data_IF_755503931320
#
_entry.id   IF_755503931320
#
_cell.length_a   1.000
_cell.length_b   1.000
_cell.length_c   1.000
_cell.angle_alpha   90.00
_cell.angle_beta   90.00
_cell.angle_gamma   90.00
#
_symmetry.space_group_name_H-M   'P 1'
#
loop_
_entity.id
_entity.type
_entity.pdbx_description
1 polymer ?
#
# COMPACT_ATOMS: atom_id res chain seq x y z
N UNK A 1 22.41 -26.19 19.93
CA UNK A 1 22.17 -25.62 18.92
C UNK A 1 21.91 -24.23 19.10
N UNK A 2 23.01 -23.11 19.25
CA UNK A 2 22.49 -21.87 19.01
C UNK A 2 21.32 -21.06 18.12
N UNK A 3 20.21 -21.61 18.72
CA UNK A 3 19.42 -20.47 17.80
C UNK A 3 18.96 -18.65 17.56
N UNK A 4 20.36 -18.81 16.33
CA UNK A 4 19.89 -17.64 15.46
C UNK A 4 18.58 -17.68 15.32
N UNK A 5 17.60 -16.94 15.68
CA UNK A 5 16.34 -16.50 15.28
C UNK A 5 16.87 -16.41 13.55
N UNK A 6 17.00 -16.49 12.53
CA UNK A 6 16.32 -16.50 10.93
C UNK A 6 15.27 -15.98 10.55
N UNK A 7 15.16 -14.38 9.35
CA UNK A 7 14.55 -14.24 9.26
C UNK A 7 14.15 -14.59 7.27
N UNK A 8 13.27 -14.54 7.27
CA UNK A 8 13.15 -14.51 5.96
C UNK A 8 12.23 -13.23 5.17
N UNK A 9 12.24 -12.44 4.64
CA UNK A 9 11.01 -11.15 4.00
C UNK A 9 10.40 -11.83 2.52
N UNK A 10 9.65 -11.73 2.10
CA UNK A 10 9.19 -12.28 1.40
C UNK A 10 7.53 -11.06 0.57
N UNK A 11 7.86 -10.78 -0.70
CA UNK A 11 7.27 -9.81 -1.13
C UNK A 11 6.11 -10.18 -2.05
N UNK A 12 5.64 -11.79 -2.16
CA UNK A 12 4.59 -12.66 -2.55
C UNK A 12 4.17 -14.04 -2.23
N UNK A 13 3.35 -14.38 -2.12
CA UNK A 13 2.70 -15.29 -1.69
C UNK A 13 2.87 -16.37 -2.78
N UNK A 14 3.60 -16.93 -4.01
CA UNK A 14 3.74 -17.69 -4.31
C UNK A 14 4.25 -18.98 -4.05
N UNK A 15 3.60 -19.49 -3.83
CA UNK A 15 3.41 -21.86 -3.74
C UNK A 15 4.55 -22.19 -2.45
N UNK A 16 5.83 -21.23 -2.53
CA UNK A 16 6.75 -22.13 -1.71
C UNK A 16 7.82 -21.17 -0.52
N UNK A 17 7.09 -20.07 -0.07
CA UNK A 17 7.52 -19.16 1.07
C UNK A 17 7.93 -19.70 1.89
N UNK A 18 6.56 -20.65 2.78
CA UNK A 18 7.11 -21.46 3.99
C UNK A 18 8.06 -22.98 3.38
N UNK A 19 7.98 -23.34 3.29
CA UNK A 19 8.86 -24.79 2.01
C UNK A 19 10.06 -24.17 2.05
N UNK A 20 10.44 -22.79 1.32
CA UNK A 20 11.81 -22.00 1.66
C UNK A 20 12.50 -21.61 3.16
N UNK A 21 11.59 -21.61 3.88
CA UNK A 21 11.96 -20.78 5.17
C UNK A 21 12.37 -22.53 6.02
N UNK A 22 11.58 -23.65 5.74
CA UNK A 22 11.69 -24.71 6.14
C UNK A 22 12.91 -25.23 6.14
N UNK A 23 13.41 -25.40 4.77
CA UNK A 23 14.29 -26.54 4.29
C UNK A 23 15.97 -25.09 4.61
N UNK A 24 15.59 -23.71 4.63
CA UNK A 24 16.32 -22.82 5.53
C UNK A 24 17.09 -22.56 6.45
N UNK A 25 16.32 -23.69 7.68
CA UNK A 25 16.25 -23.70 8.84
C UNK A 25 15.75 -22.20 9.50
N UNK A 26 14.66 -21.36 8.69
CA UNK A 26 14.57 -19.79 8.98
C UNK A 26 13.42 -20.22 10.30
N UNK A 27 13.10 -19.54 11.28
CA UNK A 27 12.34 -19.56 12.00
C UNK A 27 11.06 -18.51 12.12
N UNK A 28 11.14 -17.76 10.97
CA UNK A 28 9.95 -16.73 10.82
C UNK A 28 10.24 -16.36 9.41
N UNK A 29 9.02 -16.04 9.44
CA UNK A 29 8.58 -15.74 7.35
C UNK A 29 7.75 -14.22 8.18
N UNK A 30 8.43 -13.34 7.33
CA UNK A 30 7.93 -11.87 7.14
C UNK A 30 7.67 -11.54 6.23
N UNK A 31 6.38 -10.91 6.09
CA UNK A 31 5.91 -10.64 4.45
C UNK A 31 4.83 -9.47 4.85
N UNK A 32 4.74 -8.84 3.93
CA UNK A 32 4.71 -7.02 4.08
C UNK A 32 3.25 -6.65 3.31
N UNK A 33 2.60 -7.56 4.43
CA UNK A 33 1.34 -7.28 4.27
C UNK A 33 0.37 -6.20 4.93
N UNK A 34 -0.12 -5.04 4.43
CA UNK A 34 -0.45 -3.71 4.90
C UNK A 34 -2.05 -4.09 5.67
N UNK A 35 -2.61 -3.22 6.51
CA UNK A 35 -3.84 -3.39 7.11
C UNK A 35 -5.26 -2.84 5.74
N UNK A 36 -4.68 -2.21 4.90
CA UNK A 36 -5.62 -2.48 3.86
C UNK A 36 -6.46 -3.70 3.15
N UNK A 37 -5.52 -4.47 3.13
CA UNK A 37 -5.83 -6.01 2.47
C UNK A 37 -6.74 -6.63 3.37
N UNK A 38 -6.97 -5.73 4.21
CA UNK A 38 -8.34 -6.87 5.21
C UNK A 38 -9.59 -6.25 4.80
N UNK A 39 -9.93 -4.92 3.83
CA UNK A 39 -11.17 -4.37 3.53
C UNK A 39 -11.32 -5.07 1.94
N UNK A 40 -12.62 -5.53 1.68
CA UNK A 40 -13.51 -5.98 0.89
C UNK A 40 -13.07 -5.16 -0.59
N UNK A 41 -13.40 -5.49 -1.97
CA UNK A 41 -13.78 -5.03 -2.65
C UNK A 41 -14.95 -4.29 -3.34
N UNK A 42 -16.33 -3.74 -2.14
CA UNK A 42 -17.15 -3.69 -2.63
C UNK A 42 -18.21 -4.41 -3.06
N UNK A 43 -17.77 -6.06 -3.82
CA UNK A 43 -18.23 -6.75 -4.27
C UNK A 43 -19.04 -7.87 -3.77
N UNK A 44 -20.16 -8.11 -4.30
CA UNK A 44 -20.87 -9.47 -3.34
C UNK A 44 -21.49 -10.96 -4.14
N UNK A 45 -20.42 -11.83 -4.05
CA UNK A 45 -20.74 -12.91 -4.87
C UNK A 45 -20.99 -13.82 -4.28
N UNK A 46 -22.02 -14.62 -4.85
CA UNK A 46 -22.65 -15.93 -3.92
C UNK A 46 -23.03 -15.71 -3.09
N UNK A 47 -23.51 -14.05 -1.90
CA UNK A 47 -23.45 -13.83 -0.98
C UNK A 47 -22.45 -13.13 0.34
N UNK A 48 -21.51 -13.56 -0.42
CA UNK A 48 -20.19 -13.47 0.47
C UNK A 48 -19.43 -12.00 -0.28
N UNK A 49 -19.02 -11.39 0.76
CA UNK A 49 -18.01 -10.33 0.58
C UNK A 49 -16.71 -11.02 -0.32
N UNK A 50 -16.42 -10.14 -1.99
CA UNK A 50 -15.02 -10.63 -2.53
C UNK A 50 -14.30 -9.86 -1.54
N UNK A 51 -12.49 -10.82 -1.45
CA UNK A 51 -11.57 -9.32 -0.89
C UNK A 51 -10.52 -10.23 -1.84
N UNK A 52 -10.34 -9.48 -2.84
CA UNK A 52 -9.23 -9.83 -3.57
C UNK A 52 -7.89 -10.22 -3.23
N UNK A 53 -7.54 -9.60 -1.97
CA UNK A 53 -6.37 -9.55 -1.57
C UNK A 53 -6.54 -10.25 0.41
N UNK A 54 -7.59 -11.04 0.25
CA UNK A 54 -7.73 -11.66 1.28
C UNK A 54 -6.48 -12.32 1.85
N UNK A 55 -5.92 -13.52 1.15
CA UNK A 55 -4.47 -13.63 1.29
C UNK A 55 -3.40 -12.91 2.08
N UNK A 56 -3.75 -11.40 2.17
CA UNK A 56 -3.30 -10.65 2.69
C UNK A 56 -3.52 -9.70 3.49
N UNK A 57 -4.52 -10.36 3.99
CA UNK A 57 -6.00 -9.55 5.53
C UNK A 57 -5.06 -10.64 7.23
N UNK A 58 -5.11 -10.04 7.88
CA UNK A 58 -4.81 -10.43 8.83
C UNK A 58 -5.60 -11.66 9.39
N UNK A 59 -7.02 -12.03 9.24
CA UNK A 59 -7.55 -13.16 9.39
C UNK A 59 -7.22 -14.21 8.43
N UNK A 60 -6.52 -14.40 7.45
CA UNK A 60 -5.80 -15.29 6.68
C UNK A 60 -4.16 -15.87 7.30
N UNK A 61 -3.64 -14.29 7.48
CA UNK A 61 -2.16 -14.35 8.50
C UNK A 61 -2.55 -15.28 9.81
N UNK A 62 -3.03 -14.72 10.53
CA UNK A 62 -3.49 -15.53 11.64
C UNK A 62 -3.68 -16.87 11.49
N UNK A 63 -4.71 -17.41 10.22
CA UNK A 63 -4.86 -18.94 9.94
C UNK A 63 -3.32 -19.65 9.21
N UNK A 64 -3.29 -19.08 8.62
CA UNK A 64 -1.70 -19.33 8.16
C UNK A 64 -0.64 -19.59 9.08
N UNK A 65 -0.84 -19.14 9.79
CA UNK A 65 0.29 -19.15 11.20
C UNK A 65 -0.02 -20.48 11.77
N UNK A 66 -1.65 -20.68 12.27
CA UNK A 66 -2.05 -21.31 13.00
C UNK A 66 -1.95 -22.76 13.16
N UNK A 67 -1.92 -22.90 11.44
CA UNK A 67 -2.05 -23.99 10.28
C UNK A 67 0.02 -24.34 10.02
N UNK A 68 0.46 -23.55 9.96
CA UNK A 68 1.39 -23.90 9.61
C UNK A 68 2.45 -24.53 10.75
N UNK A 69 2.33 -23.78 12.46
CA UNK A 69 2.90 -24.20 13.42
C UNK A 69 1.90 -25.46 13.52
N UNK A 70 0.90 -25.52 13.52
CA UNK A 70 -0.02 -27.15 14.04
C UNK A 70 0.49 -28.21 13.22
N UNK A 71 0.66 -28.42 11.81
CA UNK A 71 0.66 -29.02 10.70
C UNK A 71 1.89 -29.63 10.47
N UNK A 72 2.97 -28.70 10.12
CA UNK A 72 3.82 -28.06 9.02
C UNK A 72 5.36 -28.17 9.62
N UNK A 73 5.64 -26.87 10.95
CA UNK A 73 6.70 -26.89 11.86
C UNK A 73 6.39 -25.83 12.88
N UNK A 74 6.14 -26.83 13.81
CA UNK A 74 6.02 -26.05 15.46
C UNK A 74 6.95 -24.62 15.82
N UNK A 75 7.85 -24.15 15.05
CA UNK A 75 8.38 -23.67 15.80
C UNK A 75 8.35 -22.04 14.41
N UNK A 76 8.06 -22.47 13.55
CA UNK A 76 7.74 -21.31 12.27
C UNK A 76 6.63 -20.06 12.08
N UNK A 77 7.22 -19.61 12.80
CA UNK A 77 6.19 -17.90 12.66
C UNK A 77 5.99 -17.35 11.81
N UNK A 78 5.19 -17.58 11.10
CA UNK A 78 4.67 -16.86 10.17
C UNK A 78 3.49 -15.14 10.45
N UNK A 79 4.35 -14.05 9.69
CA UNK A 79 3.39 -12.83 9.99
C UNK A 79 3.72 -11.87 9.30
N UNK A 80 3.07 -10.65 9.12
CA UNK A 80 3.55 -9.47 8.60
C UNK A 80 3.40 -8.14 9.98
N UNK A 81 4.86 -7.42 9.63
CA UNK A 81 4.93 -6.37 10.50
C UNK A 81 4.37 -4.62 10.27
N UNK A 82 3.55 -5.22 8.80
CA UNK A 82 2.79 -4.10 8.61
C UNK A 82 1.27 -3.86 8.79
N UNK A 83 0.41 -4.69 9.54
CA UNK A 83 -1.13 -5.63 9.34
C UNK A 83 -1.54 -4.09 9.93
N UNK A 84 -0.70 -3.40 10.98
CA UNK A 84 -1.03 -2.43 12.07
C UNK A 84 -1.46 -1.18 11.38
N UNK A 85 -0.50 -1.15 10.06
CA UNK A 85 -0.40 0.33 9.45
C UNK A 85 -1.09 0.53 8.13
N UNK A 86 -1.26 1.41 7.66
CA UNK A 86 -2.12 1.95 6.71
C UNK A 86 -1.00 2.26 5.38
N UNK A 87 -1.28 2.25 3.64
CA UNK A 87 -0.58 2.38 3.00
C UNK A 87 0.13 3.56 3.12
N UNK A 88 -0.60 4.58 3.48
CA UNK A 88 -0.49 6.16 3.57
C UNK A 88 0.58 5.97 4.61
N UNK A 89 0.41 5.24 5.85
CA UNK A 89 1.83 5.45 6.75
C UNK A 89 3.23 4.83 6.28
N UNK A 90 2.81 3.94 5.25
CA UNK A 90 4.29 2.77 5.11
C UNK A 90 4.40 3.89 3.75
N UNK A 91 4.04 4.53 3.19
CA UNK A 91 4.05 5.55 2.39
C UNK A 91 5.03 6.53 2.70
N UNK A 92 4.77 7.00 4.02
CA UNK A 92 4.72 8.03 4.82
C UNK A 92 6.58 8.03 5.25
N UNK A 93 6.97 6.60 5.85
CA UNK A 93 8.01 6.13 6.75
C UNK A 93 9.08 5.59 5.22
N UNK A 94 8.32 5.19 4.24
CA UNK A 94 9.07 4.64 3.14
C UNK A 94 10.12 6.24 2.32
N UNK A 95 8.93 6.98 1.87
CA UNK A 95 9.60 8.30 1.45
C UNK A 95 10.39 9.13 2.65
N UNK A 96 10.09 9.03 3.85
CA UNK A 96 11.04 9.61 4.76
C UNK A 96 12.19 9.04 4.68
N UNK A 97 12.70 7.96 5.03
CA UNK A 97 13.48 7.22 4.75
C UNK A 97 14.15 7.42 3.42
N UNK A 98 13.94 7.44 2.42
CA UNK A 98 14.40 7.50 1.37
C UNK A 98 15.24 8.92 0.81
N UNK A 99 14.63 9.99 1.44
CA UNK A 99 15.02 11.09 1.65
C UNK A 99 16.18 11.48 2.69
N UNK A 100 15.56 11.26 3.83
CA UNK A 100 16.94 10.99 4.66
C UNK A 100 18.18 10.75 4.81
N UNK A 101 18.19 9.17 4.29
CA UNK A 101 18.81 8.42 4.09
C UNK A 101 20.14 8.83 2.83
N UNK A 102 21.17 8.13 2.87
CA UNK A 102 22.08 8.03 1.57
C UNK A 102 21.56 7.23 0.70
N UNK A 103 20.66 6.60 0.81
CA UNK A 103 20.28 5.13 0.24
C UNK A 103 18.72 5.88 -0.32
N UNK A 104 18.37 6.31 -1.71
CA UNK A 104 17.48 6.97 -2.12
C UNK A 104 16.86 5.70 -2.72
N UNK A 105 15.87 5.48 -2.16
CA UNK A 105 14.54 3.95 -2.79
C UNK A 105 13.96 4.86 -3.72
N UNK A 106 13.62 6.09 -3.89
CA UNK A 106 12.25 6.41 -4.76
C UNK A 106 12.85 6.18 -6.43
N UNK A 107 13.79 6.03 -7.14
CA UNK A 107 13.80 5.69 -8.08
C UNK A 107 13.49 4.73 -8.67
N UNK A 108 13.70 3.23 -8.05
CA UNK A 108 13.86 2.14 -7.70
C UNK A 108 12.38 1.15 -7.66
N UNK A 109 12.04 1.49 -6.75
CA UNK A 109 10.61 0.73 -6.76
C UNK A 109 9.62 0.95 -7.28
N UNK A 110 8.63 -0.19 -7.92
CA UNK A 110 7.72 -0.22 -9.05
C UNK A 110 6.92 -1.24 -8.14
N UNK A 111 5.28 -0.90 -8.31
CA UNK A 111 4.79 -1.76 -8.32
C UNK A 111 3.43 -2.37 -9.25
N UNK A 112 3.82 -1.27 -10.30
CA UNK A 112 2.55 -1.99 -11.15
C UNK A 112 2.79 -3.37 -11.96
N UNK A 113 1.08 -3.06 -11.71
CA UNK A 113 0.48 -4.78 -12.52
C UNK A 113 0.86 -4.60 -13.35
N UNK A 114 0.83 -3.38 -14.46
CA UNK A 114 0.50 -3.44 -15.89
C UNK A 114 1.99 -3.17 -16.39
N UNK A 115 3.24 -3.37 -15.64
CA UNK A 115 4.49 -2.91 -16.20
C UNK A 115 4.74 -3.24 -17.50
N UNK A 116 5.27 -2.84 -18.95
CA UNK A 116 4.91 -4.02 -19.79
C UNK A 116 6.84 -4.67 -19.59
N UNK A 117 7.49 -4.02 -19.42
CA UNK A 117 8.76 -4.70 -18.96
C UNK A 117 9.36 -4.59 -17.80
N UNK A 118 8.39 -4.68 -16.79
CA UNK A 118 8.83 -5.01 -15.62
C UNK A 118 9.75 -3.74 -15.06
N UNK A 119 10.02 -2.53 -15.89
CA UNK A 119 10.82 -1.73 -15.33
C UNK A 119 10.22 -0.39 -15.01
N UNK A 120 8.91 0.13 -15.48
CA UNK A 120 8.33 1.39 -15.64
C UNK A 120 6.64 1.26 -15.15
N UNK A 121 5.98 2.36 -14.40
CA UNK A 121 4.67 2.61 -14.48
C UNK A 121 3.87 2.89 -15.45
N UNK A 122 3.35 2.58 -15.99
CA UNK A 122 2.27 2.39 -16.68
C UNK A 122 1.82 3.45 -16.86
N UNK A 123 1.13 4.45 -15.83
CA UNK A 123 1.25 5.34 -15.42
C UNK A 123 -0.77 5.85 -16.22
N UNK A 124 -1.37 4.92 -16.11
CA UNK A 124 -2.73 4.30 -16.55
C UNK A 124 -3.46 3.42 -15.71
N UNK A 125 -3.31 2.64 -15.07
CA UNK A 125 -4.06 1.64 -13.90
C UNK A 125 -4.38 2.43 -12.67
N UNK A 126 -5.30 1.81 -12.25
CA UNK A 126 -5.45 2.38 -10.52
C UNK A 126 -4.59 1.71 -10.32
N UNK A 127 -3.65 0.97 -9.89
CA UNK A 127 -2.75 1.13 -9.29
C UNK A 127 -1.45 2.36 -9.36
N UNK A 128 -1.20 2.64 -10.94
CA UNK A 128 -0.60 3.69 -10.84
C UNK A 128 -0.96 5.12 -9.89
N UNK A 129 -2.64 4.82 -10.12
CA UNK A 129 -2.86 6.31 -9.87
C UNK A 129 -2.84 6.34 -8.46
N UNK A 130 -3.33 5.20 -7.44
CA UNK A 130 -3.15 5.16 -6.09
C UNK A 130 -1.87 5.50 -5.31
N UNK A 131 -0.82 4.70 -5.70
CA UNK A 131 0.42 5.12 -5.55
C UNK A 131 1.19 6.26 -5.86
N UNK A 132 0.96 7.00 -6.87
CA UNK A 132 1.00 8.26 -6.97
C UNK A 132 0.21 9.40 -6.22
N UNK A 133 -1.14 9.09 -5.58
CA UNK A 133 -1.22 10.02 -4.79
C UNK A 133 -0.80 9.79 -3.37
N UNK A 134 -0.52 8.00 -2.69
CA UNK A 134 0.09 8.44 -1.90
C UNK A 134 1.57 9.30 -1.71
N UNK A 135 2.36 8.91 -2.50
CA UNK A 135 3.88 9.48 -3.02
C UNK A 135 3.25 10.53 -3.01
N UNK A 136 2.40 11.27 -3.40
CA UNK A 136 2.29 12.95 -3.34
C UNK A 136 2.00 13.88 -2.67
N UNK A 137 1.19 13.13 -0.95
CA UNK A 137 1.53 13.34 0.20
C UNK A 137 2.72 13.81 1.15
N UNK A 138 3.62 13.26 0.66
CA UNK A 138 5.09 13.36 0.73
C UNK A 138 6.20 13.59 0.30
N UNK A 139 6.18 13.66 -0.82
CA UNK A 139 6.95 14.16 -2.17
C UNK A 139 6.65 15.69 -2.69
N UNK A 140 7.43 15.98 -3.36
CA UNK A 140 7.46 17.21 -4.39
C UNK A 140 7.39 16.61 -5.54
N UNK A 141 6.84 17.91 -6.44
CA UNK A 141 6.49 17.65 -7.88
C UNK A 141 7.83 16.67 -8.90
N UNK A 142 8.67 17.45 -8.59
CA UNK A 142 9.91 17.00 -8.81
C UNK A 142 9.99 15.62 -8.44
N UNK A 143 10.20 14.96 -7.66
CA UNK A 143 10.20 13.22 -6.97
C UNK A 143 9.37 12.72 -7.43
N UNK A 144 8.07 13.06 -7.50
CA UNK A 144 6.66 12.61 -8.35
C UNK A 144 7.31 12.26 -9.59
N UNK A 145 7.62 12.99 -10.35
CA UNK A 145 8.39 13.14 -12.07
C UNK A 145 9.23 12.05 -12.18
N UNK A 146 10.48 12.32 -11.49
CA UNK A 146 11.43 11.25 -11.42
C UNK A 146 11.10 9.75 -11.16
N UNK A 147 9.76 9.77 -10.30
CA UNK A 147 9.80 8.14 -10.07
C UNK A 147 8.62 7.77 -11.31
N UNK A 148 7.30 8.62 -11.81
CA UNK A 148 6.43 8.20 -12.49
C UNK A 148 6.74 8.91 -14.38
N UNK A 149 7.83 9.75 -14.47
CA UNK A 149 7.84 10.61 -15.97
C UNK A 149 7.41 11.15 -15.60
N UNK A 150 5.65 11.18 -15.18
CA UNK A 150 5.10 12.61 -15.30
C UNK A 150 4.47 12.86 -14.60
N UNK A 151 3.65 13.70 -14.49
CA UNK A 151 2.69 14.30 -13.30
C UNK A 151 1.37 14.07 -13.63
N UNK A 152 1.00 12.71 -12.58
CA UNK A 152 -0.53 12.80 -13.27
C UNK A 152 -1.58 13.34 -12.37
N UNK A 153 -1.16 14.76 -12.00
CA UNK A 153 -2.19 15.50 -11.72
C UNK A 153 -3.04 16.30 -12.53
N UNK A 154 -1.72 16.42 -13.85
CA UNK A 154 -2.09 16.98 -14.97
C UNK A 154 -2.51 15.97 -16.33
N UNK A 155 -2.12 14.51 -15.85
CA UNK A 155 -3.01 13.35 -16.56
C UNK A 155 -4.30 13.40 -16.76
N UNK A 156 -5.13 14.16 -17.42
CA UNK A 156 -6.60 14.47 -17.51
C UNK A 156 -6.73 12.87 -17.87
N UNK A 157 -6.26 12.02 -18.77
CA UNK A 157 -6.64 10.42 -19.29
C UNK A 157 -6.62 9.52 -18.00
N UNK A 158 -6.15 9.57 -16.92
CA UNK A 158 -6.25 9.27 -15.39
C UNK A 158 -7.18 10.11 -14.26
N UNK A 159 -7.24 11.01 -14.82
CA UNK A 159 -8.59 10.93 -13.85
C UNK A 159 -10.07 10.59 -13.33
N UNK A 160 -10.37 9.60 -14.44
CA UNK A 160 -11.02 8.10 -14.13
C UNK A 160 -10.91 8.01 -12.63
N UNK A 161 -9.90 7.19 -12.91
CA UNK A 161 -9.33 6.17 -11.65
C UNK A 161 -9.21 7.17 -10.89
N UNK A 162 -8.75 8.19 -10.91
CA UNK A 162 -8.84 9.01 -9.29
C UNK A 162 -10.04 8.93 -8.35
N UNK A 163 -11.00 8.74 -9.58
CA UNK A 163 -12.53 9.52 -9.12
C UNK A 163 -12.83 7.69 -8.42
N UNK A 164 -12.45 6.92 -9.48
CA UNK A 164 -12.72 5.17 -9.00
C UNK A 164 -12.12 5.57 -7.66
N UNK A 165 -11.14 5.52 -7.38
CA UNK A 165 -10.12 5.57 -5.80
C UNK A 165 -10.67 5.87 -5.16
N UNK A 166 -11.68 6.91 -5.00
CA UNK A 166 -12.36 8.01 -4.25
C UNK A 166 -13.56 7.80 -3.46
N UNK A 167 -14.55 7.11 -4.85
CA UNK A 167 -15.90 6.22 -4.32
C UNK A 167 -15.48 5.06 -3.21
N UNK A 168 -15.88 5.64 -2.04
CA UNK A 168 -16.62 4.87 -0.93
C UNK A 168 -17.86 3.59 -1.13
N UNK A 169 -18.77 3.81 -2.27
CA UNK A 169 -19.52 2.87 -2.31
C UNK A 169 -19.48 2.22 -3.23
N UNK A 170 -18.77 2.68 -4.51
CA UNK A 170 -17.95 1.94 -5.53
C UNK A 170 -16.95 0.87 -5.47
N UNK A 171 -16.78 0.21 -6.70
CA UNK A 171 -16.22 -1.28 -6.54
C UNK A 171 -14.60 -0.65 -6.51
N UNK A 172 -14.37 -0.92 -5.28
CA UNK A 172 -12.37 -0.94 -4.63
C UNK A 172 -11.73 -1.65 -6.26
N UNK A 173 -10.88 -1.41 -6.49
CA UNK A 173 -10.16 -1.79 -7.98
C UNK A 173 -9.29 -3.37 -7.74
N UNK A 174 -9.35 -4.02 -8.44
CA UNK A 174 -8.89 -5.36 -8.22
C UNK A 174 -7.38 -5.00 -8.32
N UNK A 175 -6.43 -4.17 -8.16
CA UNK A 175 -5.50 -3.96 -8.87
C UNK A 175 -4.26 -4.11 -7.50
N UNK A 176 -4.54 -4.05 -6.25
CA UNK A 176 -4.02 -4.14 -4.75
C UNK A 176 -3.72 -3.19 -4.29
N UNK A 177 -5.17 -2.08 -4.03
CA UNK A 177 -5.19 -0.90 -3.92
C UNK A 177 -5.95 -0.49 -2.62
N UNK A 178 -5.00 0.44 -1.93
CA UNK A 178 -5.76 0.67 -0.39
C UNK A 178 -7.38 0.91 -0.68
N UNK A 179 -7.49 1.77 0.69
CA UNK A 179 -9.19 2.44 0.53
C UNK A 179 -9.21 3.98 -0.04
N UNK A 180 -10.61 4.33 -0.13
CA UNK A 180 -10.80 5.38 -0.26
C UNK A 180 -10.42 6.44 0.86
N UNK A 181 -10.81 6.09 1.76
CA UNK A 181 -10.38 6.78 2.90
C UNK A 181 -8.96 7.23 2.78
N UNK A 182 -7.77 6.48 2.59
CA UNK A 182 -6.46 6.24 2.73
C UNK A 182 -6.42 7.84 0.96
N UNK A 183 -7.20 7.23 0.09
CA UNK A 183 -6.78 8.27 -1.00
C UNK A 183 -7.25 9.39 -0.94
N UNK A 184 -8.60 9.98 0.20
CA UNK A 184 -8.77 11.29 0.56
C UNK A 184 -7.82 11.77 1.37
N UNK A 185 -7.53 11.09 2.33
CA UNK A 185 -6.62 11.80 3.32
C UNK A 185 -5.14 12.08 2.56
N UNK A 186 -4.42 11.25 1.54
CA UNK A 186 -3.41 11.22 0.70
C UNK A 186 -3.38 12.55 0.24
N UNK A 187 -4.70 13.06 -1.11
CA UNK A 187 -4.77 14.08 -1.83
C UNK A 187 -5.22 15.45 -0.67
N UNK A 188 -5.77 14.95 0.47
CA UNK A 188 -5.31 16.27 1.76
C UNK A 188 -3.88 16.90 2.25
N UNK A 189 -3.29 15.76 2.26
CA UNK A 189 -1.97 15.81 2.92
C UNK A 189 -1.47 16.55 1.36
N UNK A 190 -1.73 16.51 0.28
CA UNK A 190 -0.81 16.75 -1.15
C UNK A 190 -1.09 17.83 -1.43
N UNK A 191 -2.54 18.83 -0.57
CA UNK A 191 -2.68 20.34 -1.07
C UNK A 191 -2.16 21.04 -0.87
N UNK A 192 -0.97 21.04 0.33
CA UNK A 192 0.07 21.78 0.50
C UNK A 192 0.88 21.88 -0.35
N UNK A 193 1.44 20.83 -1.07
CA UNK A 193 2.69 20.92 -2.04
C UNK A 193 2.29 21.31 -3.60
N UNK A 194 0.41 20.40 -4.00
CA UNK A 194 0.39 20.29 -5.06
C UNK A 194 -0.95 20.81 -5.55
N UNK A 195 -1.71 21.94 -4.54
CA UNK A 195 -3.07 22.06 -5.05
C UNK A 195 -2.76 23.28 -6.25
N UNK A 196 -2.04 23.87 -6.70
CA UNK A 196 -2.13 24.10 -8.27
C UNK A 196 -2.61 23.40 -9.28
N UNK A 197 -2.38 22.47 -8.84
CA UNK A 197 -1.89 20.86 -10.23
C UNK A 197 -3.71 20.65 -10.54
N UNK A 198 -4.32 20.70 -12.16
CA UNK A 198 -5.27 20.73 -12.63
C UNK A 198 -6.52 19.78 -11.88
N UNK A 199 -6.13 18.01 -11.39
CA UNK A 199 -6.97 17.62 -11.07
C UNK A 199 -7.32 18.08 -9.08
N UNK A 200 -6.58 18.57 -8.41
CA UNK A 200 -6.72 19.23 -7.15
C UNK A 200 -7.01 20.46 -6.79
N UNK A 201 -6.71 21.30 -7.77
CA UNK A 201 -7.52 22.62 -7.60
C UNK A 201 -9.19 22.56 -8.31
N UNK A 202 -9.25 21.78 -9.08
CA UNK A 202 -10.77 21.31 -9.76
C UNK A 202 -11.51 20.39 -8.60
N UNK A 203 -11.14 19.84 -7.56
CA UNK A 203 -11.48 19.34 -6.11
C UNK A 203 -11.29 19.52 -4.77
N UNK A 204 -10.54 20.79 -4.70
CA UNK A 204 -9.95 21.47 -3.95
C UNK A 204 -11.14 21.22 -2.43
N UNK A 205 -12.36 22.28 -2.80
CA UNK A 205 -13.65 21.77 -1.80
C UNK A 205 -13.46 20.59 -1.27
N UNK A 206 -13.82 19.73 -2.27
CA UNK A 206 -14.22 18.61 -1.77
C UNK A 206 -13.45 17.50 -0.44
N UNK A 207 -11.87 17.65 -1.28
CA UNK A 207 -10.73 17.38 -0.13
C UNK A 207 -10.55 17.96 0.72
N UNK A 208 -10.83 19.18 1.16
CA UNK A 208 -10.63 19.88 2.55
C UNK A 208 -11.68 19.90 3.17
N UNK A 209 -13.01 18.80 2.46
CA UNK A 209 -14.03 18.78 3.28
C UNK A 209 -13.85 17.44 4.02
N UNK A 210 -12.53 17.01 5.00
CA UNK A 210 -12.32 15.68 5.59
C UNK A 210 -13.13 15.15 5.96
N UNK A 211 -13.35 13.73 5.70
CA UNK A 211 -14.33 12.80 5.85
C UNK A 211 -13.89 12.24 7.59
N UNK A 212 -15.52 12.86 8.35
CA UNK A 212 -14.71 12.57 9.97
C UNK A 212 -14.43 11.27 10.34
N UNK A 213 -14.46 10.23 9.41
CA UNK A 213 -13.94 9.19 10.12
C UNK A 213 -12.13 9.03 10.13
N UNK A 214 -11.30 10.46 9.40
CA UNK A 214 -10.05 9.88 8.80
C UNK A 214 -9.03 10.88 10.38
N UNK A 215 -9.78 11.00 11.73
CA UNK A 215 -9.07 11.53 12.42
C UNK A 215 -8.30 9.81 13.26
N UNK A 216 -8.56 8.85 13.29
CA UNK A 216 -8.31 7.96 14.06
C UNK A 216 -6.65 7.24 13.38
N UNK A 217 -6.72 7.48 12.01
CA UNK A 217 -5.56 7.21 11.18
C UNK A 217 -4.72 8.18 11.12
N UNK A 218 -5.00 9.68 11.32
CA UNK A 218 -3.96 11.09 11.57
C UNK A 218 -3.37 11.03 12.93
N UNK A 219 -4.19 10.49 14.37
CA UNK A 219 -3.70 10.78 15.53
C UNK A 219 -2.80 9.09 15.79
N UNK A 220 -2.23 8.31 15.28
CA UNK A 220 -1.56 7.31 15.32
C UNK A 220 -0.09 7.78 15.62
N UNK A 221 0.85 7.27 16.03
CA UNK A 221 1.87 7.49 16.69
C UNK A 221 3.20 7.48 14.97
N UNK A 222 2.63 6.85 14.26
CA UNK A 222 3.51 6.73 13.01
C UNK A 222 3.49 8.22 12.71
N UNK A 223 2.08 8.65 12.20
CA UNK A 223 1.95 9.99 11.63
C UNK A 223 2.20 10.98 11.97
N UNK A 224 3.14 10.81 13.44
CA UNK A 224 3.39 12.18 14.02
C UNK A 224 4.66 12.55 14.36
N UNK A 225 5.57 11.40 13.47
CA UNK A 225 7.51 11.04 13.85
C UNK A 225 7.85 12.04 12.50
N UNK A 226 7.36 13.49 12.66
CA UNK A 226 8.10 14.30 11.56
C UNK A 226 7.61 15.81 12.11
N UNK A 227 6.80 16.24 13.54
CA UNK A 227 6.73 17.56 13.38
C UNK A 227 7.38 18.05 14.42
#
# INVERSE_FOLDING_TARGET
MTGASAFRFEHNMEDKTWETAILGDFTHVAVGNERSANYDNNVVHEGRPVNHQYDKSFDFETRAHAYIRKYLVEDLHYFSALQHLWEVQIACTFASRSLESSENFLPVFLSCNEAPDGDKWCCKCAKCAFVFILMSAWCSEAQLVEIFGENLFEKQSVFPEFLSLLDEEGVKPMECVGTACETWLSLYLALQAHGDSTFLKSHDQAIRLLPEFLEPTLRQPVMMLGA
#
